data_IF_177536643997
#
_entry.id   IF_177536643997
#
_cell.length_a   1.000
_cell.length_b   1.000
_cell.length_c   1.000
_cell.angle_alpha   90.00
_cell.angle_beta   90.00
_cell.angle_gamma   90.00
#
_symmetry.space_group_name_H-M   'P 1'
#
loop_
_entity.id
_entity.type
_entity.pdbx_description
1 polymer ?
#
# COMPACT_ATOMS: atom_id res chain seq x y z
N UNK A 1 20.54 12.67 13.94
CA UNK A 1 20.12 13.15 12.10
C UNK A 1 19.08 12.25 11.74
N UNK A 2 18.18 12.67 11.88
CA UNK A 2 16.78 11.52 11.60
C UNK A 2 16.67 11.27 10.04
N UNK A 3 16.93 10.04 9.90
CA UNK A 3 16.49 9.84 8.43
C UNK A 3 14.89 9.58 8.07
N UNK A 4 14.16 10.16 8.82
CA UNK A 4 12.27 9.97 8.66
C UNK A 4 11.89 11.39 7.73
N UNK A 5 12.65 12.43 7.74
CA UNK A 5 12.13 13.60 7.32
C UNK A 5 12.03 13.05 5.71
N UNK A 6 13.05 12.44 4.69
CA UNK A 6 12.53 12.46 3.56
C UNK A 6 11.36 11.22 3.24
N UNK A 7 10.76 10.24 4.01
CA UNK A 7 9.59 9.92 3.73
C UNK A 7 8.33 10.23 4.07
N UNK A 8 8.41 11.09 5.14
CA UNK A 8 7.32 11.90 5.47
C UNK A 8 7.25 13.02 4.16
N UNK A 9 8.43 13.64 3.82
CA UNK A 9 7.96 14.56 2.72
C UNK A 9 7.67 14.14 1.63
N UNK A 10 8.19 12.97 1.29
CA UNK A 10 7.66 11.94 0.16
C UNK A 10 5.86 11.85 0.11
N UNK A 11 5.34 11.38 1.39
CA UNK A 11 4.09 11.31 1.57
C UNK A 11 3.11 13.30 1.54
N UNK A 12 3.54 14.07 1.64
CA UNK A 12 3.18 15.17 1.99
C UNK A 12 3.41 15.50 0.25
N UNK A 13 4.16 15.98 -0.01
CA UNK A 13 4.51 15.95 -1.90
C UNK A 13 3.84 15.14 -2.84
N UNK A 14 3.13 13.89 -2.28
CA UNK A 14 2.38 12.97 -2.63
C UNK A 14 0.66 13.09 -2.56
N UNK A 15 0.87 13.56 -1.39
CA UNK A 15 -0.86 14.22 -0.88
C UNK A 15 -0.69 15.59 -1.68
N UNK A 16 0.04 16.11 -1.69
CA UNK A 16 -0.32 17.61 -2.62
C UNK A 16 -0.64 17.54 -3.99
N UNK A 17 0.38 16.86 -4.78
CA UNK A 17 0.55 16.45 -6.25
C UNK A 17 -0.93 15.86 -6.50
N UNK A 18 -1.35 14.63 -5.50
CA UNK A 18 -2.63 14.51 -5.74
C UNK A 18 -4.17 15.56 -5.74
N UNK A 19 -4.02 16.63 -4.82
CA UNK A 19 -5.14 17.15 -4.62
C UNK A 19 -4.41 18.36 -5.61
N UNK A 20 -3.87 18.82 -5.84
CA UNK A 20 -3.49 19.40 -7.57
C UNK A 20 -3.61 19.00 -9.07
N UNK A 21 -3.73 17.51 -8.76
CA UNK A 21 -4.17 16.70 -9.68
C UNK A 21 -5.57 16.89 -9.85
N UNK A 22 -6.15 16.31 -8.39
CA UNK A 22 -7.48 16.47 -8.66
C UNK A 22 -8.65 17.63 -9.01
N UNK A 23 -7.90 19.10 -8.61
CA UNK A 23 -8.02 20.46 -8.68
C UNK A 23 -8.34 20.18 -10.40
N UNK A 24 -7.17 19.95 -10.92
CA UNK A 24 -6.84 20.06 -12.45
C UNK A 24 -7.97 19.53 -13.70
N UNK A 25 -8.31 18.36 -12.66
CA UNK A 25 -9.76 17.43 -13.15
C UNK A 25 -11.03 17.49 -12.58
N UNK A 26 -10.98 18.28 -12.08
CA UNK A 26 -12.44 18.78 -11.49
C UNK A 26 -13.81 18.70 -11.98
N UNK A 27 -13.29 19.19 -13.47
CA UNK A 27 -14.59 19.62 -14.43
C UNK A 27 -14.44 17.72 -14.77
N UNK A 28 -13.72 17.41 -15.17
CA UNK A 28 -13.83 15.46 -15.42
C UNK A 28 -14.85 15.10 -14.63
N UNK A 29 -15.19 15.43 -13.62
CA UNK A 29 -15.86 14.35 -12.66
C UNK A 29 -17.20 14.03 -13.48
N UNK A 30 -17.44 12.84 -13.75
CA UNK A 30 -19.08 12.89 -14.37
C UNK A 30 -19.57 12.09 -13.46
N UNK A 31 -19.68 12.15 -11.96
CA UNK A 31 -20.09 11.25 -10.81
C UNK A 31 -20.20 9.91 -11.40
N UNK A 32 -19.44 9.28 -12.08
CA UNK A 32 -19.86 7.75 -12.74
C UNK A 32 -19.15 7.13 -11.87
N UNK A 33 -18.05 7.68 -10.33
CA UNK A 33 -18.35 6.64 -9.41
C UNK A 33 -17.98 7.54 -7.99
N UNK A 34 -17.89 7.23 -6.71
CA UNK A 34 -17.96 8.06 -5.89
C UNK A 34 -16.68 9.27 -5.91
N UNK A 35 -16.80 10.28 -5.38
CA UNK A 35 -15.82 11.54 -5.09
C UNK A 35 -14.26 10.61 -4.51
N UNK A 36 -14.56 9.84 -3.42
CA UNK A 36 -13.41 9.34 -2.66
C UNK A 36 -13.12 8.09 -3.59
N UNK A 37 -13.57 7.55 -4.21
CA UNK A 37 -13.38 6.61 -5.44
C UNK A 37 -11.98 7.24 -6.48
N UNK A 38 -12.80 8.22 -7.27
CA UNK A 38 -12.02 8.82 -7.72
C UNK A 38 -10.94 9.48 -7.61
N UNK A 39 -10.76 9.94 -6.14
CA UNK A 39 -9.92 10.61 -5.51
C UNK A 39 -8.32 9.50 -5.52
N UNK A 40 -9.02 8.90 -4.98
CA UNK A 40 -8.23 7.29 -4.84
C UNK A 40 -7.44 7.65 -5.94
N UNK A 41 -8.05 6.88 -7.12
CA UNK A 41 -7.48 6.66 -8.06
C UNK A 41 -6.97 7.37 -9.22
N UNK A 42 -7.03 8.71 -8.61
CA UNK A 42 -5.83 9.91 -8.93
C UNK A 42 -4.41 9.81 -7.64
N UNK A 43 -4.95 9.45 -6.49
CA UNK A 43 -3.72 9.47 -5.26
C UNK A 43 -2.63 8.31 -5.87
N UNK A 44 -3.41 6.83 -6.59
CA UNK A 44 -2.58 6.18 -7.06
C UNK A 44 -2.36 6.04 -7.77
N UNK A 45 -2.69 6.62 -9.17
CA UNK A 45 -1.51 7.13 -10.14
C UNK A 45 -0.32 8.01 -10.26
N UNK A 46 -0.96 8.89 -8.97
CA UNK A 46 0.46 9.73 -8.92
C UNK A 46 1.59 8.81 -8.02
N UNK A 47 1.25 7.97 -7.17
CA UNK A 47 2.06 7.40 -6.53
C UNK A 47 2.78 6.19 -7.56
N UNK A 48 1.97 5.68 -8.40
CA UNK A 48 2.79 4.86 -9.48
C UNK A 48 3.86 5.51 -10.46
N UNK A 49 2.95 6.54 -10.76
CA UNK A 49 4.26 7.75 -11.80
C UNK A 49 5.62 8.00 -10.80
N UNK A 50 5.54 8.38 -9.84
CA UNK A 50 6.88 8.64 -8.57
C UNK A 50 7.58 6.88 -9.06
N UNK A 51 7.00 5.85 -8.64
CA UNK A 51 7.94 4.77 -8.22
C UNK A 51 8.06 4.37 -10.14
N UNK A 52 7.30 4.59 -11.09
CA UNK A 52 7.94 4.77 -12.22
C UNK A 52 9.37 5.63 -12.48
N UNK A 53 9.24 6.69 -12.00
CA UNK A 53 10.23 8.13 -12.34
C UNK A 53 11.68 6.96 -11.21
N UNK A 54 11.29 6.47 -10.09
CA UNK A 54 12.44 6.02 -8.91
C UNK A 54 12.94 4.54 -10.07
N UNK A 55 12.34 4.08 -10.66
CA UNK A 55 13.32 2.95 -11.40
C UNK A 55 13.80 3.15 -12.75
N UNK A 56 13.61 4.28 -13.16
CA UNK A 56 14.45 4.82 -14.49
C UNK A 56 15.54 5.57 -14.10
N UNK A 57 15.88 6.19 -12.99
CA UNK A 57 16.96 6.37 -12.57
C UNK A 57 17.86 5.72 -12.14
N UNK A 58 19.37 5.17 -12.63
CA UNK A 58 20.05 4.60 -11.95
C UNK A 58 20.67 5.39 -10.82
N UNK A 59 19.73 4.96 -9.74
CA UNK A 59 20.31 5.44 -8.20
C UNK A 59 21.23 4.21 -7.77
N UNK A 60 22.51 4.32 -7.23
CA UNK A 60 22.90 3.25 -6.59
C UNK A 60 22.08 2.55 -5.62
N UNK A 61 22.19 1.09 -5.45
CA UNK A 61 21.17 0.87 -4.66
C UNK A 61 20.90 1.36 -3.01
N UNK A 62 20.47 2.40 -3.00
CA UNK A 62 19.93 3.17 -2.05
C UNK A 62 18.61 2.10 -1.22
N UNK A 63 19.10 1.21 -0.82
CA UNK A 63 18.22 0.75 0.00
C UNK A 63 16.31 1.87 0.25
N UNK A 64 15.33 0.54 0.20
CA UNK A 64 14.33 0.61 1.04
C UNK A 64 15.12 1.86 1.85
N UNK A 65 14.00 2.97 2.14
CA UNK A 65 14.87 3.78 3.36
C UNK A 65 14.52 2.62 4.60
N UNK A 66 15.65 2.26 4.98
CA UNK A 66 15.15 1.38 5.95
C UNK A 66 13.83 1.79 7.22
N UNK A 67 13.03 0.91 7.63
CA UNK A 67 12.27 1.38 9.10
C UNK A 67 13.23 1.42 9.75
N UNK A 68 13.47 2.32 10.76
CA UNK A 68 14.50 2.40 11.54
C UNK A 68 14.65 1.28 12.48
N UNK A 69 13.71 0.38 12.47
CA UNK A 69 13.96 -0.98 13.07
C UNK A 69 13.77 -1.91 12.65
N UNK A 70 14.43 -2.64 12.49
CA UNK A 70 14.54 -4.26 12.42
C UNK A 70 12.98 -4.78 12.32
N UNK A 71 12.44 -4.75 11.13
CA UNK A 71 10.99 -5.26 11.27
C UNK A 71 10.67 -6.43 11.96
N UNK A 72 12.19 -7.68 12.09
CA UNK A 72 11.34 -8.98 12.90
C UNK A 72 11.57 -8.47 14.03
N UNK A 73 12.34 -7.53 15.00
CA UNK A 73 12.02 -6.98 15.95
C UNK A 73 10.40 -6.13 16.25
N UNK A 74 10.57 -5.76 15.59
CA UNK A 74 8.73 -4.84 16.00
C UNK A 74 7.77 -6.31 15.89
N UNK A 75 8.14 -7.08 14.77
CA UNK A 75 7.43 -8.09 14.73
C UNK A 75 7.26 -9.76 16.06
N UNK A 76 8.10 -9.20 16.48
CA UNK A 76 8.44 -10.10 17.38
C UNK A 76 7.49 -9.43 19.08
N UNK A 77 8.18 -7.64 19.04
CA UNK A 77 7.34 -7.28 20.25
C UNK A 77 6.15 -7.17 19.86
N UNK A 78 5.80 -6.79 18.48
CA UNK A 78 4.05 -6.82 18.77
C UNK A 78 3.43 -7.67 19.05
N UNK A 79 4.09 -9.51 18.89
CA UNK A 79 3.83 -10.95 18.98
C UNK A 79 3.46 -10.73 20.58
N UNK A 80 4.27 -10.28 21.30
CA UNK A 80 4.50 -10.35 22.51
C UNK A 80 3.94 -9.69 23.53
N UNK A 81 2.95 -8.77 22.55
CA UNK A 81 1.87 -8.02 23.35
C UNK A 81 0.26 -8.56 23.59
N UNK A 82 0.05 -9.71 22.81
CA UNK A 82 -0.88 -9.99 21.86
C UNK A 82 -1.36 -11.07 22.89
N UNK A 83 -0.92 -11.15 23.60
CA UNK A 83 -1.84 -12.24 24.90
C UNK A 83 -3.18 -11.87 25.05
N UNK A 84 -4.10 -11.30 25.00
CA UNK A 84 -5.59 -11.51 25.21
C UNK A 84 -6.58 -11.42 24.10
N UNK A 85 -7.23 -12.91 23.55
CA UNK A 85 -8.61 -12.62 22.69
C UNK A 85 -9.56 -11.96 23.29
N UNK A 86 -9.54 -10.71 22.98
CA UNK A 86 -11.32 -10.36 23.38
C UNK A 86 -11.67 -8.82 22.61
N UNK A 87 -12.64 -9.10 21.38
CA UNK A 87 -13.24 -8.70 20.62
C UNK A 87 -12.79 -7.96 19.01
N UNK A 88 -13.13 -8.67 18.62
CA UNK A 88 -13.72 -8.15 16.73
C UNK A 88 -13.23 -6.99 16.62
N UNK A 89 -13.15 -5.81 17.02
CA UNK A 89 -12.12 -4.88 16.30
C UNK A 89 -10.96 -5.25 16.01
N UNK A 90 -10.47 -5.62 14.51
CA UNK A 90 -9.23 -5.55 13.96
C UNK A 90 -8.16 -4.31 15.23
N UNK A 91 -7.32 -4.76 15.85
CA UNK A 91 -6.68 -3.72 16.92
C UNK A 91 -5.80 -3.07 15.89
N UNK A 92 -5.91 -1.82 16.51
CA UNK A 92 -4.66 -0.94 15.53
C UNK A 92 -3.09 -1.63 15.38
N UNK A 93 -2.73 -2.49 16.54
CA UNK A 93 -1.43 -3.29 16.16
C UNK A 93 -1.85 -4.09 15.16
N UNK A 94 -2.56 -4.78 14.74
CA UNK A 94 -2.80 -6.36 14.16
C UNK A 94 -2.70 -5.68 12.72
N UNK A 95 -3.31 -4.20 12.55
CA UNK A 95 -3.37 -3.81 11.57
C UNK A 95 -2.15 -3.09 10.42
N UNK A 96 -0.92 -2.34 11.99
CA UNK A 96 0.55 -2.22 11.88
C UNK A 96 1.26 -3.15 11.72
N UNK A 97 0.75 -3.93 12.21
CA UNK A 97 1.52 -5.50 11.71
C UNK A 97 1.46 -5.98 10.38
N UNK A 98 0.07 -6.38 10.28
CA UNK A 98 -0.21 -6.08 8.39
C UNK A 98 0.64 -5.83 7.75
N UNK A 99 0.36 -4.43 7.48
CA UNK A 99 1.22 -3.40 6.73
C UNK A 99 2.53 -3.33 6.37
N UNK A 100 3.59 -4.09 7.86
CA UNK A 100 4.61 -3.94 8.00
C UNK A 100 5.24 -5.01 7.23
N UNK A 101 4.16 -6.50 7.52
CA UNK A 101 4.49 -7.64 6.85
C UNK A 101 4.35 -7.58 5.58
N UNK A 102 3.54 -7.03 4.45
CA UNK A 102 3.06 -6.29 3.27
C UNK A 102 4.12 -5.49 2.91
N UNK A 103 4.66 -4.57 3.72
CA UNK A 103 5.62 -4.09 3.11
C UNK A 103 7.30 -4.82 2.82
N UNK A 104 7.20 -5.67 3.73
CA UNK A 104 8.40 -6.08 3.78
C UNK A 104 8.61 -7.92 2.25
N UNK A 105 7.35 -7.86 2.79
CA UNK A 105 7.08 -9.47 2.37
C UNK A 105 6.73 -9.52 1.01
N UNK A 106 5.27 -8.94 0.28
CA UNK A 106 4.56 -8.64 -0.37
C UNK A 106 5.65 -8.05 -1.95
N UNK A 107 6.12 -8.22 -3.23
CA UNK A 107 5.77 -7.57 -4.02
C UNK A 107 5.15 -6.43 -4.58
N UNK A 108 5.63 -5.50 -4.96
CA UNK A 108 5.09 -4.58 -5.50
C UNK A 108 4.03 -4.64 -6.36
N UNK A 109 3.19 -5.44 -6.89
CA UNK A 109 1.92 -5.91 -7.62
C UNK A 109 1.32 -6.75 -6.92
N UNK A 110 2.01 -7.43 -6.05
CA UNK A 110 1.34 -7.98 -4.77
C UNK A 110 0.19 -7.07 -3.83
N UNK A 111 1.36 -6.41 -3.29
CA UNK A 111 0.91 -5.05 -2.19
C UNK A 111 -0.42 -3.87 -3.25
N UNK A 112 -0.07 -3.64 -4.22
CA UNK A 112 -1.17 -2.79 -5.06
C UNK A 112 -2.29 -3.96 -5.46
N UNK A 113 -2.33 -4.69 -5.58
CA UNK A 113 -3.37 -5.91 -5.94
C UNK A 113 -3.88 -5.82 -4.16
N UNK A 114 -3.68 -6.12 -3.89
CA UNK A 114 -4.29 -6.22 -1.99
C UNK A 114 -4.78 -4.95 -1.58
N UNK A 115 -4.16 -3.78 -1.68
CA UNK A 115 -4.55 -2.54 -1.19
C UNK A 115 -5.53 -2.07 -2.61
N UNK A 116 -5.79 -2.65 -3.61
CA UNK A 116 -6.94 -2.09 -4.41
C UNK A 116 -8.14 -2.79 -4.41
N UNK A 117 -8.31 -4.13 -3.80
CA UNK A 117 -8.76 -4.98 -3.80
C UNK A 117 -9.47 -5.30 -2.90
N UNK A 118 -9.10 -5.50 -1.35
CA UNK A 118 -8.87 -5.33 -0.11
C UNK A 118 -9.08 -4.19 1.07
N UNK A 119 -8.50 -3.46 0.37
CA UNK A 119 -8.87 -2.11 1.30
C UNK A 119 -9.51 -1.34 0.42
N UNK A 120 -9.47 -0.74 -0.63
CA UNK A 120 -10.20 0.45 -1.20
C UNK A 120 -11.92 -0.15 -1.88
N UNK A 121 -11.51 -1.28 -2.26
CA UNK A 121 -13.07 -2.39 -2.40
C UNK A 121 -12.95 -2.19 -3.76
N UNK A 122 -12.32 -2.27 -4.84
CA UNK A 122 -12.15 -1.79 -6.09
C UNK A 122 -12.65 -3.72 -6.84
N UNK A 123 -13.09 -3.36 -7.53
CA UNK A 123 -13.22 -4.27 -8.51
C UNK A 123 -11.90 -5.08 -8.91
N UNK A 124 -12.13 -6.37 -9.69
CA UNK A 124 -11.13 -6.88 -10.19
C UNK A 124 -10.71 -6.32 -11.58
N UNK A 125 -11.80 -5.83 -12.33
CA UNK A 125 -11.21 -5.15 -13.54
C UNK A 125 -11.45 -4.21 -13.67
N UNK A 126 -11.58 -3.00 -12.44
CA UNK A 126 -11.08 -1.29 -12.18
C UNK A 126 -9.45 -1.70 -11.90
N UNK A 127 -9.21 -2.68 -10.90
CA UNK A 127 -8.19 -3.46 -10.79
C UNK A 127 -7.21 -3.44 -11.72
N UNK A 128 -7.62 -4.00 -12.45
CA UNK A 128 -6.39 -4.59 -13.66
C UNK A 128 -6.22 -3.54 -14.75
N UNK A 129 -7.35 -2.39 -14.97
CA UNK A 129 -7.62 -1.50 -15.71
C UNK A 129 -6.53 -0.60 -15.31
N UNK A 130 -6.73 -0.28 -13.87
CA UNK A 130 -5.85 0.72 -13.02
C UNK A 130 -4.19 0.31 -13.28
N UNK A 131 -3.58 -1.20 -12.94
CA UNK A 131 -2.15 -1.56 -13.14
C UNK A 131 -1.54 -1.93 -14.45
N UNK A 132 -2.72 -2.01 -15.40
CA UNK A 132 -2.26 -2.13 -16.62
C UNK A 132 -1.89 -3.47 -16.49
N UNK A 133 -2.87 -4.07 -16.33
CA UNK A 133 -2.33 -5.83 -16.65
C UNK A 133 -4.26 -6.35 -16.66
N UNK A 134 -3.83 -7.42 -16.47
CA UNK A 134 -5.04 -9.25 -16.41
C UNK A 134 -6.12 -9.07 -15.34
N UNK A 135 -7.18 -9.30 -15.28
CA UNK A 135 -8.11 -9.83 -14.18
C UNK A 135 -7.45 -10.74 -13.42
N UNK A 136 -6.78 -11.78 -14.62
CA UNK A 136 -6.32 -13.32 -13.99
C UNK A 136 -5.16 -12.79 -12.85
N UNK A 137 -4.51 -11.89 -13.78
CA UNK A 137 -2.91 -11.43 -12.95
C UNK A 137 -2.79 -10.66 -11.71
N UNK A 138 -4.32 -10.02 -11.55
CA UNK A 138 -5.00 -9.13 -10.08
C UNK A 138 -5.34 -10.46 -9.17
N UNK A 139 -5.75 -11.16 -9.62
CA UNK A 139 -6.62 -12.20 -8.63
C UNK A 139 -5.37 -13.33 -8.70
N UNK A 140 -4.11 -13.45 -9.25
CA UNK A 140 -3.12 -14.13 -8.73
C UNK A 140 -2.56 -13.53 -7.62
N UNK A 141 -2.16 -12.42 -8.06
CA UNK A 141 -1.18 -11.16 -7.11
C UNK A 141 -2.18 -11.16 -5.96
N UNK A 142 -3.33 -11.05 -5.80
CA UNK A 142 -3.79 -11.26 -4.24
C UNK A 142 -3.95 -12.30 -3.88
N UNK A 143 -4.16 -13.59 -4.26
CA UNK A 143 -3.98 -14.51 -3.59
C UNK A 143 -2.48 -15.21 -3.26
N UNK A 144 -1.55 -14.56 -3.86
CA UNK A 144 -0.12 -14.73 -3.08
C UNK A 144 0.11 -14.06 -1.89
N UNK A 145 -0.21 -12.62 -1.91
CA UNK A 145 -0.56 -11.57 -1.41
C UNK A 145 -1.19 -12.14 0.15
N UNK A 146 -2.59 -12.73 0.05
CA UNK A 146 -3.31 -13.11 1.41
C UNK A 146 -2.53 -14.72 1.75
N UNK A 147 -1.61 -15.33 0.89
CA UNK A 147 -0.96 -16.63 1.89
C UNK A 147 -0.13 -15.91 2.33
N UNK A 148 0.70 -14.74 2.09
CA UNK A 148 2.08 -14.66 2.40
C UNK A 148 1.40 -14.08 3.78
N UNK A 149 0.39 -13.28 3.77
CA UNK A 149 0.00 -12.23 5.28
C UNK A 149 -0.16 -13.42 5.81
N UNK A 150 -1.18 -14.55 5.51
CA UNK A 150 -2.19 -15.58 6.71
C UNK A 150 -0.51 -16.47 6.90
N UNK A 151 0.45 -16.83 6.32
CA UNK A 151 1.76 -17.25 6.54
C UNK A 151 2.74 -16.60 7.94
N UNK A 152 2.70 -15.21 7.71
CA UNK A 152 3.61 -14.42 8.83
C UNK A 152 2.47 -13.88 10.05
N UNK A 153 0.73 -13.65 9.94
CA UNK A 153 0.07 -13.48 10.91
C UNK A 153 -0.62 -14.85 11.45
N UNK A 154 -0.61 -15.44 11.00
CA UNK A 154 -0.70 -16.63 11.70
C UNK A 154 -0.29 -17.05 13.10
N UNK A 155 -0.45 -17.42 14.25
CA UNK A 155 0.28 -17.76 14.84
C UNK A 155 0.25 -19.10 15.26
N UNK A 156 1.80 -19.68 15.31
CA UNK A 156 1.91 -21.22 15.20
C UNK A 156 1.58 -21.70 16.57
#
# INVERSE_FOLDING_TARGET
MLPHAGLAQDSEDLTQETFLRAWRKRTGFKGRSTFRAWLYRIATNACLDVLAKRRRRPTPQSELPLLPHDPDRLLDEIRATDAQPEDTVVSKETFELAFLVAAKHLSQKQRAALILRDVLGWSAKDSAAHLDTTVASVNSALQRARATLDRHLSPT
#
